data_IF_209853389630
#
_entry.id   IF_209853389630
#
_cell.length_a   1.000
_cell.length_b   1.000
_cell.length_c   1.000
_cell.angle_alpha   90.00
_cell.angle_beta   90.00
_cell.angle_gamma   90.00
#
_symmetry.space_group_name_H-M   'P 1'
#
loop_
_entity.id
_entity.type
_entity.pdbx_description
1 polymer ?
#
# COMPACT_ATOMS: atom_id res chain seq x y z
N UNK A 1 6.62 18.20 -3.45
CA UNK A 1 6.20 17.81 -5.10
C UNK A 1 4.48 17.05 -4.07
N UNK A 2 3.43 16.87 -5.52
CA UNK A 2 2.43 16.31 -4.95
C UNK A 2 2.36 14.45 -5.10
N UNK A 3 1.39 13.80 -4.05
CA UNK A 3 1.72 12.93 -4.62
C UNK A 3 1.53 12.25 -5.78
N UNK A 4 1.63 10.85 -6.30
CA UNK A 4 1.65 10.60 -7.72
C UNK A 4 0.05 9.64 -7.80
N UNK A 5 0.11 8.88 -6.79
CA UNK A 5 -0.91 7.85 -6.27
C UNK A 5 -2.48 8.81 -6.01
N UNK A 6 -2.02 10.32 -5.74
CA UNK A 6 -3.32 11.26 -4.94
C UNK A 6 -3.86 11.62 -6.61
N UNK A 7 -2.66 12.50 -6.95
CA UNK A 7 -2.61 12.84 -8.53
C UNK A 7 -3.75 11.83 -8.95
N UNK A 8 -3.60 10.70 -8.97
CA UNK A 8 -4.68 9.75 -10.35
C UNK A 8 -5.93 9.78 -10.02
N UNK A 9 -5.76 9.36 -8.40
CA UNK A 9 -7.11 9.07 -7.78
C UNK A 9 -7.86 10.30 -7.87
N UNK A 10 -7.60 12.11 -7.63
CA UNK A 10 -8.18 13.28 -7.95
C UNK A 10 -8.56 13.25 -9.79
N UNK A 11 -7.39 12.75 -10.95
CA UNK A 11 -7.84 12.76 -12.48
C UNK A 11 -8.89 11.56 -12.82
N UNK A 12 -8.78 10.17 -11.71
CA UNK A 12 -10.30 9.45 -12.25
C UNK A 12 -11.21 9.69 -11.78
N UNK A 13 -11.56 10.73 -10.57
CA UNK A 13 -12.50 11.09 -9.99
C UNK A 13 -13.15 12.20 -11.18
N UNK A 14 -12.44 13.28 -11.33
CA UNK A 14 -12.63 14.40 -12.87
C UNK A 14 -13.04 13.71 -14.00
N UNK A 15 -12.44 12.56 -14.00
CA UNK A 15 -13.09 11.95 -15.48
C UNK A 15 -14.36 11.57 -15.10
N UNK A 16 -14.57 10.80 -14.04
CA UNK A 16 -16.15 10.77 -13.71
C UNK A 16 -17.03 11.36 -13.46
N UNK A 17 -16.63 13.04 -13.04
CA UNK A 17 -17.24 13.94 -13.15
C UNK A 17 -17.88 14.15 -12.03
N UNK A 18 -17.20 14.00 -11.26
CA UNK A 18 -16.53 14.34 -9.56
C UNK A 18 -15.29 15.36 -9.66
N UNK A 19 -15.57 15.93 -8.58
CA UNK A 19 -14.66 17.53 -8.94
C UNK A 19 -14.03 17.50 -7.54
N UNK A 20 -12.26 17.25 -7.76
CA UNK A 20 -11.83 17.05 -6.44
C UNK A 20 -10.83 18.18 -6.09
N UNK A 21 -11.26 19.18 -6.91
CA UNK A 21 -10.63 20.61 -6.80
C UNK A 21 -9.44 20.11 -7.57
N UNK A 22 -8.16 21.25 -7.00
CA UNK A 22 -7.03 21.43 -7.83
C UNK A 22 -6.16 19.38 -8.31
N UNK A 23 -5.87 19.24 -9.24
CA UNK A 23 -5.29 17.39 -9.36
C UNK A 23 -3.54 18.11 -8.84
N UNK A 24 -3.29 18.05 -7.58
CA UNK A 24 -2.05 18.33 -7.03
C UNK A 24 -1.47 17.44 -6.26
N UNK A 25 -1.88 16.19 -6.25
CA UNK A 25 -1.08 15.05 -5.24
C UNK A 25 -1.67 15.33 -3.80
N UNK A 26 -2.24 16.39 -3.26
CA UNK A 26 -3.14 16.66 -1.92
C UNK A 26 -4.19 16.07 -1.47
N UNK A 27 -4.27 15.25 -0.39
CA UNK A 27 -5.47 14.76 0.00
C UNK A 27 -6.13 15.45 0.72
N UNK A 28 -6.85 17.03 0.06
CA UNK A 28 -7.35 17.63 0.64
C UNK A 28 -9.15 17.70 0.74
N UNK A 29 -9.43 18.43 1.14
CA UNK A 29 -11.00 18.26 1.64
C UNK A 29 -11.97 18.19 0.37
N UNK A 30 -11.51 18.61 -0.43
CA UNK A 30 -12.28 18.81 -2.29
C UNK A 30 -12.42 17.34 -2.92
N UNK A 31 -10.99 16.76 -2.64
CA UNK A 31 -10.96 15.12 -2.58
C UNK A 31 -11.49 14.18 -1.86
N UNK A 32 -10.89 14.21 -0.36
CA UNK A 32 -12.50 13.50 0.37
C UNK A 32 -13.94 13.87 0.13
N UNK A 33 -14.41 14.67 -0.13
CA UNK A 33 -15.78 15.52 -0.35
C UNK A 33 -16.14 14.83 -2.14
N UNK A 34 -14.90 14.51 -3.18
CA UNK A 34 -15.14 13.96 -4.36
C UNK A 34 -15.34 12.56 -4.38
N UNK A 35 -14.38 11.56 -3.24
CA UNK A 35 -14.75 10.57 -3.00
C UNK A 35 -16.30 10.04 -2.58
N UNK A 36 -16.23 10.83 -1.24
CA UNK A 36 -17.29 10.67 -0.87
C UNK A 36 -18.65 10.91 -1.52
N UNK A 37 -18.94 11.40 -2.33
CA UNK A 37 -19.55 11.61 -3.96
C UNK A 37 -19.93 10.53 -4.65
N UNK A 38 -18.49 9.94 -5.11
CA UNK A 38 -18.03 8.91 -5.76
C UNK A 38 -18.84 7.54 -5.15
N UNK A 39 -18.69 7.59 -4.21
CA UNK A 39 -19.18 6.27 -3.65
C UNK A 39 -20.67 6.24 -3.07
N UNK A 40 -21.03 7.06 -2.42
CA UNK A 40 -22.37 7.27 -2.51
C UNK A 40 -23.17 6.83 -3.88
N UNK A 41 -22.59 7.56 -5.11
CA UNK A 41 -23.29 7.02 -6.68
C UNK A 41 -22.95 5.65 -6.64
N UNK A 42 -21.75 5.63 -6.72
CA UNK A 42 -21.81 3.74 -6.69
C UNK A 42 -21.97 2.53 -5.30
N UNK A 43 -22.87 3.13 -4.49
CA UNK A 43 -23.70 2.43 -3.43
C UNK A 43 -22.50 1.65 -2.83
N UNK A 44 -21.06 2.04 -2.53
CA UNK A 44 -20.33 1.96 -1.46
C UNK A 44 -20.40 2.67 -0.11
N UNK A 45 -19.53 2.26 0.70
CA UNK A 45 -19.75 2.67 1.36
C UNK A 45 -18.84 4.37 1.69
N UNK A 46 -20.07 4.78 2.39
CA UNK A 46 -19.41 6.66 2.20
C UNK A 46 -18.64 6.97 3.40
N UNK A 47 -17.33 6.17 3.82
CA UNK A 47 -16.15 7.20 4.17
C UNK A 47 -15.36 7.54 3.55
N UNK A 48 -15.42 8.24 2.22
CA UNK A 48 -14.05 9.06 1.87
C UNK A 48 -12.67 8.90 2.05
N UNK A 49 -12.74 7.26 2.19
CA UNK A 49 -11.42 6.45 1.98
C UNK A 49 -11.53 5.74 0.60
N UNK A 50 -10.40 5.56 0.21
CA UNK A 50 -10.12 5.01 -1.58
C UNK A 50 -9.84 3.69 -1.01
N UNK A 51 -10.77 2.55 -0.17
CA UNK A 51 -10.29 1.06 -0.29
C UNK A 51 -10.12 0.32 -1.25
N UNK A 52 -10.31 -0.91 -0.84
CA UNK A 52 -10.55 -1.45 -2.25
C UNK A 52 -11.63 -1.97 -3.10
N UNK A 53 -12.63 -1.48 -2.59
CA UNK A 53 -13.75 -1.52 -2.86
C UNK A 53 -14.44 -0.02 -4.04
N UNK A 54 -13.58 0.89 -3.45
CA UNK A 54 -13.77 2.10 -3.78
C UNK A 54 -12.45 2.52 -5.15
N UNK A 55 -11.93 1.44 -5.10
CA UNK A 55 -10.30 1.45 -5.73
C UNK A 55 -10.94 0.64 -6.98
N UNK A 56 -11.60 -0.72 -7.16
CA UNK A 56 -12.19 -1.13 -8.31
C UNK A 56 -13.13 -0.40 -9.27
N UNK A 57 -13.95 0.06 -8.26
CA UNK A 57 -15.39 1.02 -8.71
C UNK A 57 -14.37 2.32 -9.52
N UNK A 58 -13.36 3.01 -8.85
CA UNK A 58 -13.26 3.96 -9.54
C UNK A 58 -12.17 3.84 -10.65
N UNK A 59 -11.31 3.12 -11.08
CA UNK A 59 -10.45 2.51 -11.90
C UNK A 59 -11.33 1.24 -12.68
N UNK A 60 -12.62 1.11 -12.42
CA UNK A 60 -13.03 -0.07 -12.94
C UNK A 60 -13.02 0.41 -14.97
N UNK A 61 -11.78 -0.17 -15.56
CA UNK A 61 -11.61 -0.75 -16.97
C UNK A 61 -10.03 -0.26 -16.69
N UNK A 62 -9.23 0.22 -15.99
CA UNK A 62 -7.91 0.40 -16.08
C UNK A 62 -6.69 -0.05 -15.54
N UNK A 63 -6.99 -2.22 -14.78
CA UNK A 63 -6.21 -2.86 -15.04
C UNK A 63 -5.06 -2.58 -14.68
N UNK A 64 -4.40 -2.07 -15.87
CA UNK A 64 -2.96 -1.20 -15.84
C UNK A 64 -2.38 -0.67 -14.81
N UNK A 65 -3.05 0.22 -14.85
CA UNK A 65 -2.57 1.64 -14.01
C UNK A 65 -2.29 1.33 -12.61
N UNK A 66 -3.29 1.12 -12.23
CA UNK A 66 -3.35 0.27 -11.13
C UNK A 66 -1.85 -0.88 -10.38
N UNK A 67 -1.67 -1.70 -11.53
CA UNK A 67 -0.23 -2.51 -10.95
C UNK A 67 0.75 -1.49 -11.40
N UNK A 68 0.79 -0.19 -11.92
CA UNK A 68 1.66 0.63 -12.20
C UNK A 68 1.85 1.64 -11.14
N UNK A 69 1.09 1.98 -10.41
CA UNK A 69 0.89 2.80 -9.21
C UNK A 69 1.45 2.61 -8.52
N UNK A 70 0.97 1.62 -7.49
CA UNK A 70 1.38 1.02 -6.43
C UNK A 70 1.99 -0.51 -6.61
N UNK A 71 3.08 -0.68 -7.09
CA UNK A 71 3.52 -1.63 -7.41
C UNK A 71 3.68 -3.22 -6.08
N UNK A 72 4.15 -2.26 -5.10
CA UNK A 72 4.31 -2.77 -3.16
C UNK A 72 3.17 -3.84 -3.11
N UNK A 73 2.14 -3.44 -3.41
CA UNK A 73 0.75 -4.01 -3.20
C UNK A 73 0.03 -4.66 -4.01
N UNK A 74 0.54 -4.58 -4.96
CA UNK A 74 0.34 -6.15 -6.10
C UNK A 74 1.74 -7.11 -5.53
N UNK A 75 2.41 -6.97 -5.39
CA UNK A 75 3.58 -7.97 -5.03
C UNK A 75 2.82 -8.45 -3.38
N UNK A 76 2.20 -7.43 -2.49
CA UNK A 76 1.54 -7.98 -1.42
C UNK A 76 0.43 -9.01 -1.87
N UNK A 77 -0.24 -8.95 -2.72
CA UNK A 77 -1.44 -9.32 -3.35
C UNK A 77 -1.21 -10.91 -3.94
N UNK A 78 0.27 -10.28 -4.45
CA UNK A 78 0.82 -12.05 -4.82
C UNK A 78 1.07 -12.82 -4.27
N UNK A 79 1.97 -12.70 -3.18
CA UNK A 79 2.28 -13.06 -1.82
C UNK A 79 1.00 -13.90 -0.61
N UNK A 80 0.30 -13.27 -1.14
CA UNK A 80 -1.03 -13.40 -0.04
C UNK A 80 -1.43 -14.70 0.17
N UNK A 81 -1.25 -15.52 1.41
CA UNK A 81 -1.21 -16.84 1.88
C UNK A 81 0.17 -17.91 2.23
N UNK A 82 1.36 -16.65 2.26
CA UNK A 82 2.61 -16.81 2.41
C UNK A 82 2.07 -17.08 4.07
N UNK A 83 3.00 -18.25 4.37
CA UNK A 83 2.68 -18.46 6.49
C UNK A 83 4.18 -19.03 6.63
N UNK A 84 4.47 -19.20 7.77
CA UNK A 84 5.49 -19.84 8.46
C UNK A 84 5.54 -21.23 7.98
N UNK A 85 6.76 -21.96 8.08
CA UNK A 85 7.35 -23.04 8.01
C UNK A 85 6.37 -24.03 9.26
N UNK A 86 6.51 -25.57 9.50
CA UNK A 86 5.66 -25.99 10.65
C UNK A 86 7.08 -26.55 11.26
N UNK A 87 7.19 -26.58 12.27
CA UNK A 87 8.51 -27.15 13.27
C UNK A 87 9.94 -26.37 12.71
N UNK A 88 10.60 -27.65 13.07
CA UNK A 88 12.38 -26.16 12.71
C UNK A 88 13.01 -25.90 11.04
N UNK A 89 11.67 -25.95 10.50
CA UNK A 89 12.24 -25.66 9.27
C UNK A 89 11.69 -24.33 8.64
N UNK A 90 12.23 -23.51 7.84
CA UNK A 90 12.44 -22.31 7.68
C UNK A 90 10.90 -22.37 5.62
N UNK A 91 10.14 -21.24 5.89
CA UNK A 91 9.45 -21.40 4.70
C UNK A 91 10.60 -20.17 3.69
N UNK A 92 11.17 -21.84 2.74
CA UNK A 92 12.04 -20.41 1.98
C UNK A 92 11.90 -19.74 1.15
N UNK A 93 10.22 -19.41 0.80
CA UNK A 93 10.10 -17.81 0.25
C UNK A 93 9.83 -16.73 1.29
N UNK A 94 9.82 -16.79 2.67
CA UNK A 94 10.34 -16.17 3.46
C UNK A 94 11.32 -15.80 3.35
N UNK A 95 12.31 -16.64 3.21
CA UNK A 95 14.07 -16.46 3.70
C UNK A 95 14.90 -15.97 2.20
N UNK A 96 13.86 -16.06 1.01
CA UNK A 96 14.66 -15.45 0.55
C UNK A 96 14.14 -14.37 -0.12
N UNK A 97 12.81 -13.48 0.80
CA UNK A 97 12.96 -12.06 0.60
C UNK A 97 13.89 -11.23 1.69
N UNK A 98 14.47 -11.99 2.81
CA UNK A 98 15.84 -11.39 3.32
C UNK A 98 16.96 -11.18 2.35
N UNK A 99 17.05 -12.59 1.75
CA UNK A 99 17.80 -12.61 0.50
C UNK A 99 18.29 -11.30 -0.63
N UNK A 100 17.26 -11.03 -1.19
CA UNK A 100 16.41 -10.23 -2.00
C UNK A 100 17.58 -8.90 -1.57
N UNK A 101 17.02 -8.49 -0.38
CA UNK A 101 17.83 -7.24 0.19
C UNK A 101 18.61 -7.19 1.27
N UNK A 102 19.72 -8.29 1.05
CA UNK A 102 20.80 -8.18 1.87
C UNK A 102 20.28 -7.86 3.23
N UNK A 103 19.01 -8.75 4.05
CA UNK A 103 18.83 -8.50 5.38
C UNK A 103 19.25 -9.57 5.75
N UNK A 104 19.90 -9.65 7.01
CA UNK A 104 20.41 -10.95 7.99
C UNK A 104 19.16 -11.63 8.85
N UNK A 105 18.66 -12.46 8.45
CA UNK A 105 17.52 -12.99 8.75
C UNK A 105 17.49 -14.58 9.17
N UNK A 106 17.39 -14.43 10.65
CA UNK A 106 17.64 -16.15 10.75
C UNK A 106 16.92 -17.47 10.66
N UNK A 107 15.88 -16.99 10.82
CA UNK A 107 14.47 -18.15 10.42
C UNK A 107 13.04 -17.13 10.52
N UNK A 108 12.01 -17.70 9.60
CA UNK A 108 10.65 -17.24 9.77
C UNK A 108 9.75 -17.24 11.26
N UNK A 109 10.35 -18.14 12.20
CA UNK A 109 9.83 -18.52 13.94
C UNK A 109 10.09 -16.60 14.16
N UNK A 110 10.97 -15.80 13.74
CA UNK A 110 11.54 -14.89 13.71
C UNK A 110 10.12 -13.80 13.77
N UNK A 111 9.04 -12.75 13.88
CA UNK A 111 8.46 -12.10 13.58
C UNK A 111 8.86 -11.15 11.99
N UNK A 112 7.71 -11.70 11.20
CA UNK A 112 8.56 -11.65 9.48
C UNK A 112 7.80 -10.05 8.98
N UNK A 113 6.88 -9.75 9.92
CA UNK A 113 5.80 -8.52 9.38
C UNK A 113 6.50 -7.45 8.63
N UNK A 114 7.94 -7.14 9.43
CA UNK A 114 8.75 -5.70 9.13
C UNK A 114 9.34 -6.25 7.47
N UNK A 115 9.89 -7.52 6.99
CA UNK A 115 10.21 -8.35 6.59
C UNK A 115 9.23 -8.30 4.60
N UNK A 116 7.96 -8.85 5.08
CA UNK A 116 7.26 -8.66 4.26
C UNK A 116 6.83 -6.86 3.40
N UNK A 117 6.87 -6.31 4.38
CA UNK A 117 6.64 -4.85 3.82
C UNK A 117 8.02 -4.45 3.05
N UNK A 118 9.26 -4.78 3.58
CA UNK A 118 10.65 -4.73 3.08
C UNK A 118 10.48 -5.18 1.66
N UNK A 119 9.98 -6.59 1.61
CA UNK A 119 10.45 -7.15 0.44
C UNK A 119 9.25 -6.24 -0.54
N UNK A 120 8.28 -6.05 -0.29
CA UNK A 120 7.50 -5.59 -1.02
C UNK A 120 7.56 -4.10 -1.88
N UNK A 121 8.18 -3.42 -0.90
CA UNK A 121 8.61 -2.20 -1.15
C UNK A 121 9.92 -2.20 -2.02
N UNK A 122 11.12 -2.75 -1.23
CA UNK A 122 11.99 -2.73 -1.51
C UNK A 122 12.77 -2.99 -3.13
N UNK A 123 11.84 -4.61 -3.55
CA UNK A 123 12.05 -5.02 -4.64
C UNK A 123 10.95 -4.46 -6.14
N UNK A 124 10.46 -3.36 -5.76
CA UNK A 124 9.18 -2.68 -6.30
C UNK A 124 9.46 -1.38 -6.78
N UNK A 125 10.08 -0.79 -5.92
CA UNK A 125 10.42 0.61 -5.89
C UNK A 125 12.21 0.62 -5.64
N UNK A 126 13.04 0.58 -6.78
CA UNK A 126 14.28 0.46 -6.65
C UNK A 126 15.07 1.63 -5.53
N UNK A 127 14.63 2.79 -5.72
CA UNK A 127 14.93 4.05 -5.71
C UNK A 127 14.58 4.53 -3.89
N UNK A 128 13.54 3.62 -3.36
CA UNK A 128 13.05 4.02 -1.90
C UNK A 128 14.02 3.29 -1.38
N UNK A 129 14.54 4.80 0.22
CA UNK A 129 14.89 4.21 0.95
C UNK A 129 14.38 3.70 1.75
N UNK A 130 14.80 2.24 2.39
CA UNK A 130 14.08 1.04 3.25
C UNK A 130 14.63 1.89 4.65
N UNK A 131 14.04 1.74 6.17
CA UNK A 131 13.90 1.61 7.17
C UNK A 131 15.28 1.09 7.73
N UNK A 132 16.03 1.78 8.38
CA UNK A 132 17.67 1.06 8.85
C UNK A 132 17.60 -0.32 9.30
N UNK A 133 16.14 -0.37 10.06
CA UNK A 133 15.92 -1.96 10.54
C UNK A 133 14.77 -2.35 9.96
N UNK A 134 14.51 -2.07 8.96
CA UNK A 134 13.45 -3.37 8.17
C UNK A 134 12.41 -3.78 8.78
N UNK A 135 13.18 -4.94 9.79
CA UNK A 135 12.67 -6.20 10.25
C UNK A 135 11.30 -5.71 11.28
N UNK A 136 11.98 -4.22 12.14
CA UNK A 136 11.36 -3.62 13.18
C UNK A 136 9.97 -3.31 12.72
N UNK A 137 8.68 -3.40 13.04
CA UNK A 137 7.06 -3.34 12.48
C UNK A 137 7.46 -1.46 13.09
N UNK A 138 8.06 -1.30 14.31
CA UNK A 138 7.34 0.25 14.62
C UNK A 138 8.88 1.07 13.93
N UNK A 139 9.68 0.57 13.07
CA UNK A 139 10.62 1.57 11.96
C UNK A 139 9.47 1.85 10.91
N UNK A 140 8.60 1.55 10.52
CA UNK A 140 7.86 1.68 9.55
C UNK A 140 6.63 2.58 9.98
N UNK A 141 6.78 3.09 11.18
CA UNK A 141 5.98 4.15 11.18
C UNK A 141 6.46 5.62 10.83
N UNK A 142 7.77 5.71 10.91
CA UNK A 142 8.70 6.91 10.20
C UNK A 142 8.80 6.99 8.35
N UNK A 143 8.59 5.45 7.76
CA UNK A 143 8.70 5.51 6.52
C UNK A 143 7.31 6.23 5.44
N UNK A 144 7.78 6.90 4.70
CA UNK A 144 7.06 7.86 3.98
C UNK A 144 6.38 8.91 4.86
N UNK A 145 5.41 9.36 4.59
CA UNK A 145 4.33 10.77 4.84
C UNK A 145 3.37 9.96 5.86
N UNK A 146 2.98 10.35 6.91
CA UNK A 146 1.66 10.00 8.12
C UNK A 146 0.60 10.61 6.64
N UNK A 147 -0.80 9.34 6.43
CA UNK A 147 -1.53 9.86 5.77
C UNK A 147 -3.06 9.14 6.25
N UNK A 148 -4.17 9.69 5.83
CA UNK A 148 -5.45 8.71 5.88
C UNK A 148 -5.45 7.55 5.49
N UNK A 149 -5.52 6.29 6.39
CA UNK A 149 -5.85 4.97 5.47
C UNK A 149 -6.60 4.84 4.25
N UNK A 150 -5.77 4.19 3.80
CA UNK A 150 -5.97 3.95 2.14
C UNK A 150 -5.59 3.23 1.06
N UNK A 151 -5.96 2.63 0.20
CA UNK A 151 -5.11 1.48 -0.66
C UNK A 151 -3.44 1.32 -0.82
N UNK A 152 -2.83 0.41 -0.27
CA UNK A 152 -1.18 0.48 -0.44
C UNK A 152 -0.84 1.10 0.71
N UNK A 153 -1.59 1.84 1.87
CA UNK A 153 -0.74 2.68 2.95
C UNK A 153 -0.21 0.87 3.86
N UNK A 154 0.94 1.51 4.14
CA UNK A 154 1.50 0.65 5.36
C UNK A 154 1.02 1.24 6.87
N UNK A 155 0.03 0.59 7.27
CA UNK A 155 -0.44 0.21 8.80
C UNK A 155 0.22 -0.47 9.93
N UNK A 156 0.81 0.58 10.93
CA UNK A 156 1.34 0.03 11.89
C UNK A 156 0.96 0.04 13.16
N UNK A 157 0.70 -1.64 13.44
CA UNK A 157 -0.34 -1.85 14.85
C UNK A 157 1.06 -1.84 16.24
N UNK A 158 0.23 -1.05 17.37
CA UNK A 158 1.29 -1.44 18.64
C UNK A 158 0.11 -2.20 19.04
N UNK A 159 0.71 -2.71 20.00
CA UNK A 159 0.44 -4.05 21.19
C UNK A 159 0.21 -3.63 22.39
N UNK A 160 -0.60 -3.63 23.35
CA UNK A 160 -0.60 -3.14 24.54
C UNK A 160 -0.01 -3.92 25.48
#
# INVERSE_FOLDING_TARGET
>A
MGDNAITQIQQALRNKGFDPGAIDGIWGRNTIAAVRQFQMQQGLEVDGIVGPQTTAALFKNVPSAIKLLLPWFEEAKHLMGTKEALGDKNNPVIMDWAKDLDINYAGDDIPWCGLFVAHCVGTTLQHEVLPGNPLGAGQWEKFGNIITPCLGAVMVFWRE
#
